data_IF_606571928784
#
_entry.id   IF_606571928784
#
_cell.length_a   1.000
_cell.length_b   1.000
_cell.length_c   1.000
_cell.angle_alpha   90.00
_cell.angle_beta   90.00
_cell.angle_gamma   90.00
#
_symmetry.space_group_name_H-M   'P 1'
#
loop_
_entity.id
_entity.type
_entity.pdbx_description
1 polymer ?
#
# COMPACT_ATOMS: atom_id res chain seq x y z
N UNK A 1 5.04 -18.32 -26.78
CA UNK A 1 4.70 -18.18 -25.73
C UNK A 1 3.33 -19.66 -24.55
N UNK A 2 4.22 -20.07 -23.69
CA UNK A 2 3.91 -21.12 -23.01
C UNK A 2 2.52 -20.99 -22.23
N UNK A 3 2.07 -21.87 -21.97
CA UNK A 3 0.81 -22.14 -20.84
C UNK A 3 0.75 -21.73 -19.59
N UNK A 4 2.90 -21.69 -19.18
CA UNK A 4 2.79 -21.36 -17.84
C UNK A 4 3.28 -19.92 -17.87
N UNK A 5 3.08 -19.11 -18.94
CA UNK A 5 3.40 -17.33 -18.66
C UNK A 5 2.08 -17.19 -18.55
N UNK A 6 0.64 -17.77 -19.50
CA UNK A 6 -0.18 -17.37 -18.85
C UNK A 6 -1.27 -17.44 -17.17
N UNK A 7 -0.41 -18.13 -16.75
CA UNK A 7 -0.81 -18.55 -15.46
C UNK A 7 -0.23 -17.33 -14.11
N UNK A 8 0.89 -17.37 -14.77
CA UNK A 8 1.25 -16.02 -14.33
C UNK A 8 1.07 -14.51 -14.72
N UNK A 9 0.06 -14.69 -16.11
CA UNK A 9 -0.46 -13.69 -16.42
C UNK A 9 -1.21 -12.88 -16.02
N UNK A 10 -2.50 -13.16 -14.54
CA UNK A 10 -2.86 -12.11 -13.95
C UNK A 10 -2.32 -10.81 -13.99
N UNK A 11 -1.96 -10.18 -14.87
CA UNK A 11 -1.14 -8.79 -15.09
C UNK A 11 -0.90 -8.58 -13.70
N UNK A 12 0.10 -8.06 -12.90
CA UNK A 12 -0.09 -7.23 -12.11
C UNK A 12 -0.62 -5.68 -12.13
N UNK A 13 -1.27 -5.35 -11.66
CA UNK A 13 -1.56 -4.17 -12.11
C UNK A 13 -0.44 -2.70 -12.48
N UNK A 14 -0.27 -2.51 -13.87
CA UNK A 14 0.68 -1.69 -13.84
C UNK A 14 0.32 -0.30 -13.14
N UNK A 15 1.09 0.12 -12.58
CA UNK A 15 1.28 1.71 -11.54
C UNK A 15 1.80 2.54 -12.50
N UNK A 16 1.68 4.02 -12.17
CA UNK A 16 2.16 5.02 -13.02
C UNK A 16 3.31 4.94 -12.63
N UNK A 17 4.65 5.37 -12.94
CA UNK A 17 6.30 5.43 -12.79
C UNK A 17 6.17 6.68 -11.03
N UNK A 18 6.87 5.88 -10.13
CA UNK A 18 7.67 6.25 -9.14
C UNK A 18 5.85 6.28 -7.92
N UNK A 19 4.75 5.76 -8.10
CA UNK A 19 3.50 6.07 -7.65
C UNK A 19 3.65 5.05 -6.52
N UNK A 20 4.57 3.55 -6.28
CA UNK A 20 4.59 2.96 -4.98
C UNK A 20 5.16 3.76 -4.08
N UNK A 21 6.06 4.82 -4.55
CA UNK A 21 7.04 5.23 -3.53
C UNK A 21 6.08 6.37 -2.65
N UNK A 22 5.61 7.20 -3.38
CA UNK A 22 4.43 8.02 -2.96
C UNK A 22 3.30 7.52 -1.96
N UNK A 23 2.69 6.24 -2.33
CA UNK A 23 1.58 5.47 -1.64
C UNK A 23 2.58 4.77 -0.12
N UNK A 24 3.82 4.52 -0.34
CA UNK A 24 4.19 3.89 0.84
C UNK A 24 5.02 5.11 1.47
N UNK A 25 5.43 6.14 1.13
CA UNK A 25 5.85 7.38 1.97
C UNK A 25 3.89 7.65 2.40
N UNK A 26 3.13 7.67 1.61
CA UNK A 26 1.59 8.40 2.44
C UNK A 26 1.29 7.46 3.53
N UNK A 27 1.78 5.97 3.50
CA UNK A 27 1.33 4.75 4.33
C UNK A 27 2.20 5.05 5.11
N UNK A 28 3.50 5.47 5.39
CA UNK A 28 4.02 5.80 6.56
C UNK A 28 3.79 6.54 7.41
N UNK A 29 3.21 7.88 7.05
CA UNK A 29 2.67 9.12 7.46
C UNK A 29 1.11 8.49 7.79
N UNK A 30 0.39 8.26 7.59
CA UNK A 30 -1.02 7.43 7.95
C UNK A 30 -1.23 6.52 8.61
N UNK A 31 0.11 5.53 9.10
CA UNK A 31 -0.24 4.21 9.17
C UNK A 31 -0.87 3.60 8.81
N UNK A 32 -1.90 3.65 8.12
CA UNK A 32 -3.12 2.96 7.49
C UNK A 32 -3.14 1.37 7.13
N UNK A 33 -1.80 0.62 6.93
CA UNK A 33 -1.05 -0.76 7.40
C UNK A 33 -0.77 -1.19 8.00
N UNK A 34 -0.65 -0.57 9.14
CA UNK A 34 -0.23 -1.02 10.54
C UNK A 34 -1.47 -2.48 10.79
N UNK A 35 -0.67 -3.21 11.77
CA UNK A 35 -1.39 -4.94 12.21
C UNK A 35 -2.65 -4.60 12.86
N UNK A 36 -2.46 -3.47 13.55
CA UNK A 36 -3.99 -2.63 14.04
C UNK A 36 -4.88 -2.67 13.39
N UNK A 37 -5.09 -2.53 12.18
CA UNK A 37 -5.67 -1.82 11.57
C UNK A 37 -6.01 -3.11 10.21
N UNK A 38 -5.34 -3.51 9.78
CA UNK A 38 -5.20 -4.28 8.64
C UNK A 38 -5.17 -5.71 9.08
N UNK A 39 -4.86 -6.59 9.86
CA UNK A 39 -4.41 -7.32 10.91
C UNK A 39 -2.92 -7.76 10.49
N UNK A 40 -2.44 -8.83 11.72
CA UNK A 40 -0.84 -8.90 11.29
C UNK A 40 -0.76 -10.07 10.46
N UNK A 41 0.12 -9.67 9.33
CA UNK A 41 0.06 -10.62 8.56
C UNK A 41 0.41 -11.73 8.59
N UNK A 42 1.25 -12.35 9.46
CA UNK A 42 2.05 -14.19 9.87
C UNK A 42 1.21 -14.89 10.51
N UNK A 43 0.46 -13.80 11.60
CA UNK A 43 -0.79 -14.53 12.54
C UNK A 43 -1.95 -14.93 11.57
N UNK A 44 -2.25 -14.02 10.65
CA UNK A 44 -3.75 -14.08 9.71
C UNK A 44 -2.98 -15.66 8.71
N UNK A 45 -1.85 -15.51 8.05
CA UNK A 45 -1.46 -16.73 7.10
C UNK A 45 -1.93 -17.73 7.90
N UNK A 46 -0.96 -18.19 9.16
CA UNK A 46 -1.38 -19.43 10.20
C UNK A 46 -2.63 -19.52 10.18
N UNK A 47 -3.43 -18.85 10.68
CA UNK A 47 -4.74 -19.04 10.90
C UNK A 47 -5.39 -19.49 9.59
N UNK A 48 -5.27 -18.73 8.45
CA UNK A 48 -5.94 -18.87 7.52
C UNK A 48 -5.66 -20.78 7.06
N UNK A 49 -4.79 -21.21 6.97
CA UNK A 49 -4.08 -22.48 6.95
C UNK A 49 -4.51 -23.46 7.94
N UNK A 50 -4.48 -23.36 9.12
CA UNK A 50 -5.23 -24.16 10.42
C UNK A 50 -6.86 -24.02 10.05
N UNK A 51 -7.43 -23.41 9.44
CA UNK A 51 -8.94 -23.24 8.95
C UNK A 51 -9.21 -24.11 7.80
N UNK A 52 -8.13 -24.34 7.27
CA UNK A 52 -8.36 -25.30 6.36
C UNK A 52 -8.43 -25.01 5.02
N UNK A 53 -7.72 -23.70 4.48
CA UNK A 53 -7.65 -22.37 3.76
C UNK A 53 -6.88 -22.91 2.41
N UNK A 54 -7.24 -23.13 1.51
CA UNK A 54 -6.83 -23.58 0.06
C UNK A 54 -6.16 -23.02 -0.98
N UNK A 55 -6.87 -21.71 -1.82
CA UNK A 55 -7.06 -20.69 -2.40
C UNK A 55 -6.82 -19.65 -1.76
N UNK A 56 -6.15 -18.57 -2.96
CA UNK A 56 -6.24 -17.29 -3.05
C UNK A 56 -7.98 -16.68 -2.63
N UNK A 57 -8.79 -17.16 -3.35
CA UNK A 57 -10.05 -16.56 -2.87
C UNK A 57 -10.89 -16.77 -1.76
N UNK A 58 -10.34 -18.34 -1.15
CA UNK A 58 -10.64 -18.55 -0.07
C UNK A 58 -10.58 -17.71 0.60
N UNK A 59 -8.91 -17.05 0.98
CA UNK A 59 -8.42 -15.92 1.31
C UNK A 59 -9.09 -15.07 1.71
N UNK A 60 -9.03 -14.35 0.32
CA UNK A 60 -10.10 -13.53 -0.06
C UNK A 60 -11.13 -13.15 0.98
N UNK A 61 -12.29 -14.16 0.82
CA UNK A 61 -13.39 -14.07 1.34
C UNK A 61 -13.58 -14.61 3.17
N UNK A 62 -12.43 -15.13 3.43
CA UNK A 62 -12.07 -15.57 4.94
C UNK A 62 -11.01 -14.27 5.57
N UNK A 63 -10.69 -13.44 4.52
CA UNK A 63 -10.09 -12.34 5.26
C UNK A 63 -11.07 -11.16 5.58
N UNK A 64 -11.91 -10.57 4.72
CA UNK A 64 -12.96 -10.19 4.19
C UNK A 64 -14.10 -10.51 5.36
N UNK A 65 -14.44 -11.48 5.27
CA UNK A 65 -15.68 -11.71 7.10
C UNK A 65 -14.97 -11.00 8.18
N UNK A 66 -13.32 -11.41 8.25
CA UNK A 66 -12.54 -10.63 9.51
C UNK A 66 -12.54 -9.14 9.51
N UNK A 67 -12.09 -8.34 8.34
CA UNK A 67 -11.79 -7.57 8.62
C UNK A 67 -12.60 -6.43 7.21
N UNK A 68 -13.88 -6.37 7.45
CA UNK A 68 -14.98 -6.12 6.35
C UNK A 68 -14.35 -4.60 5.31
N UNK A 69 -13.79 -3.81 6.66
CA UNK A 69 -14.02 -2.31 5.96
C UNK A 69 -12.66 -2.21 5.85
N UNK A 70 -11.08 -3.23 6.05
CA UNK A 70 -10.02 -2.96 6.28
C UNK A 70 -9.11 -2.48 5.11
N UNK A 71 -9.60 -2.86 3.85
CA UNK A 71 -9.07 -2.31 3.34
C UNK A 71 -9.51 -1.22 2.97
N UNK A 72 -10.99 -0.81 2.56
CA UNK A 72 -11.35 0.61 2.12
C UNK A 72 -10.76 1.77 2.86
N UNK A 73 -10.60 1.34 4.35
CA UNK A 73 -10.39 2.46 5.43
C UNK A 73 -8.49 2.97 5.44
N UNK A 74 -8.21 1.76 5.21
CA UNK A 74 -6.41 1.85 4.83
C UNK A 74 -6.78 3.19 3.61
N UNK A 75 -7.57 2.35 2.33
CA UNK A 75 -7.57 3.16 1.14
C UNK A 75 -7.32 4.65 1.50
N UNK A 76 -8.43 4.74 2.41
CA UNK A 76 -9.36 6.28 2.72
C UNK A 76 -7.92 7.13 3.40
N UNK A 77 -7.27 6.39 4.14
CA UNK A 77 -6.32 7.01 5.18
C UNK A 77 -5.20 7.32 4.38
N UNK A 78 -4.44 6.54 3.50
CA UNK A 78 -3.55 7.04 1.93
C UNK A 78 -3.93 7.93 1.27
N UNK A 79 -5.07 8.03 0.89
CA UNK A 79 -5.49 8.74 -0.14
C UNK A 79 -5.93 10.33 0.67
N UNK A 80 -5.98 10.13 1.94
CA UNK A 80 -5.67 11.85 2.62
C UNK A 80 -4.70 12.32 2.52
N UNK A 81 -3.52 11.56 2.78
CA UNK A 81 -2.08 11.70 2.89
C UNK A 81 -1.88 12.28 1.51
N UNK A 82 -1.92 11.32 0.61
CA UNK A 82 -2.15 11.42 -0.67
C UNK A 82 -2.14 13.03 -1.43
N UNK A 83 -3.07 13.38 -0.94
CA UNK A 83 -3.94 14.51 -1.03
C UNK A 83 -3.46 15.94 -0.45
N UNK A 84 -2.89 15.68 0.60
CA UNK A 84 -1.89 16.56 1.43
C UNK A 84 -0.51 16.56 0.54
N UNK A 85 -0.01 15.64 0.41
CA UNK A 85 1.29 15.66 -0.36
C UNK A 85 1.42 16.25 -1.97
N UNK A 86 0.13 16.22 -2.36
CA UNK A 86 -0.08 17.20 -3.85
C UNK A 86 -0.34 18.83 -3.21
N UNK A 87 -1.07 18.88 -2.41
CA UNK A 87 -0.82 20.55 -1.83
C UNK A 87 0.41 20.90 -1.48
N UNK A 88 1.27 20.50 -0.69
CA UNK A 88 2.59 20.81 -0.27
C UNK A 88 3.87 20.65 -1.61
N UNK A 89 3.10 19.78 -2.95
CA UNK A 89 3.95 20.08 -3.80
C UNK A 89 4.07 20.79 -4.69
N UNK A 90 2.66 21.78 -4.65
CA UNK A 90 2.62 22.70 -5.21
C UNK A 90 3.38 24.22 -4.75
N UNK A 91 3.76 24.13 -3.71
CA UNK A 91 4.59 24.62 -2.73
C UNK A 91 5.63 24.49 -3.05
N UNK A 92 6.30 23.64 -3.29
CA UNK A 92 7.73 23.23 -3.59
C UNK A 92 8.51 24.41 -4.99
N UNK A 93 9.13 25.22 -4.62
CA UNK A 93 9.83 25.70 -5.76
C UNK A 93 11.09 25.34 -5.46
N UNK A 94 11.76 26.31 -6.91
CA UNK A 94 13.78 26.31 -6.66
C UNK A 94 14.36 26.52 -5.54
N UNK A 95 13.61 27.44 -4.69
CA UNK A 95 14.09 28.11 -4.24
C UNK A 95 14.62 27.47 -2.36
N UNK A 96 13.09 27.11 -2.07
CA UNK A 96 12.98 25.82 -1.16
C UNK A 96 14.02 24.64 -1.32
N UNK A 97 14.09 24.02 -2.53
CA UNK A 97 14.80 22.90 -2.98
C UNK A 97 16.21 23.26 -3.16
N UNK A 98 17.13 24.62 -2.99
CA UNK A 98 17.87 25.33 -2.70
C UNK A 98 18.71 25.33 -1.86
N UNK A 99 17.30 25.96 -0.71
CA UNK A 99 18.01 25.90 1.29
C UNK A 99 17.81 24.92 1.82
N UNK A 100 16.93 23.59 0.88
CA UNK A 100 17.44 22.54 1.70
C UNK A 100 18.50 21.62 1.22
N UNK A 101 19.15 21.51 -0.20
CA UNK A 101 20.15 21.54 -0.81
C UNK A 101 21.81 22.15 0.45
N UNK A 102 21.52 23.16 0.58
CA UNK A 102 22.40 23.99 1.22
C UNK A 102 22.06 23.26 3.03
N UNK A 103 21.48 23.33 3.42
CA UNK A 103 21.05 22.75 4.70
C UNK A 103 21.88 21.64 4.54
N UNK A 104 21.38 20.65 3.79
CA UNK A 104 21.55 19.34 4.11
C UNK A 104 23.64 18.95 3.47
N UNK A 105 23.98 19.76 2.64
CA UNK A 105 25.43 19.90 2.40
C UNK A 105 26.33 20.84 3.67
N UNK A 106 26.04 21.18 4.69
CA UNK A 106 27.39 21.94 6.37
C UNK A 106 26.56 21.13 7.37
#
# INVERSE_FOLDING_TARGET
MTKLENLLSLSSPKFPKYSSQLINLANMYSHATRSKNVGQMSGLMKEFKENGGRTFEDRKKWYLSKYPNAIDEATKKIMKKINEFKKVLNEIDEEIIRNWVFRESY
#
